data_IF_900155391344
#
_entry.id   IF_900155391344
#
_cell.length_a   1.000
_cell.length_b   1.000
_cell.length_c   1.000
_cell.angle_alpha   90.00
_cell.angle_beta   90.00
_cell.angle_gamma   90.00
#
_symmetry.space_group_name_H-M   'P 1'
#
loop_
_entity.id
_entity.type
_entity.pdbx_description
1 polymer ?
#
# COMPACT_ATOMS: atom_id res chain seq x y z
N UNK A 1 -27.12 -20.66 -4.11
CA UNK A 1 -26.67 -19.74 -3.43
C UNK A 1 -25.19 -19.93 -3.41
N UNK A 2 -24.50 -18.81 -3.69
CA UNK A 2 -22.52 -18.74 -3.49
C UNK A 2 -22.76 -18.43 -1.67
N UNK A 3 -21.84 -19.19 -1.21
CA UNK A 3 -21.17 -19.28 0.26
C UNK A 3 -20.14 -18.34 0.08
N UNK A 4 -20.26 -17.35 0.80
CA UNK A 4 -19.01 -16.13 1.24
C UNK A 4 -18.25 -17.25 2.48
N UNK A 5 -17.09 -16.21 2.55
CA UNK A 5 -16.24 -16.14 3.77
C UNK A 5 -15.73 -14.64 4.04
N UNK A 6 -15.03 -14.83 5.61
CA UNK A 6 -14.41 -13.58 5.63
C UNK A 6 -13.37 -13.38 4.80
N UNK A 7 -12.39 -15.20 5.21
CA UNK A 7 -11.28 -15.01 3.23
C UNK A 7 -11.71 -14.74 2.48
N UNK A 8 -12.89 -14.94 1.65
CA UNK A 8 -12.89 -14.87 0.46
C UNK A 8 -13.35 -13.74 -0.13
N UNK A 9 -14.13 -12.89 1.05
CA UNK A 9 -14.19 -11.11 0.58
C UNK A 9 -12.94 -10.29 0.79
N UNK A 10 -12.37 -10.84 1.81
CA UNK A 10 -10.86 -10.16 1.58
C UNK A 10 -10.05 -10.54 0.73
N UNK A 11 -10.35 -11.83 0.26
CA UNK A 11 -9.26 -11.50 -1.36
C UNK A 11 -9.73 -11.16 -2.32
N UNK A 12 -11.50 -10.30 -2.64
CA UNK A 12 -11.48 -9.92 -3.74
C UNK A 12 -11.01 -8.37 -3.44
N UNK A 13 -11.25 -8.04 -2.09
CA UNK A 13 -10.83 -6.51 -1.96
C UNK A 13 -9.32 -6.32 -1.93
N UNK A 14 -8.80 -7.27 -1.71
CA UNK A 14 -7.29 -7.05 -1.57
C UNK A 14 -6.16 -7.23 -3.23
N UNK A 15 -7.22 -7.83 -4.07
CA UNK A 15 -6.77 -8.32 -5.47
C UNK A 15 -8.20 -9.01 -6.07
N UNK A 16 -8.92 -8.44 -7.22
CA UNK A 16 -10.05 -8.83 -7.42
C UNK A 16 -9.55 -10.21 -8.72
N UNK A 17 -8.30 -10.13 -9.46
CA UNK A 17 -7.68 -11.39 -10.34
C UNK A 17 -6.88 -12.46 -8.96
N UNK A 18 -6.63 -12.21 -8.17
CA UNK A 18 -6.47 -13.26 -7.27
C UNK A 18 -8.19 -13.57 -6.78
N UNK A 19 -9.06 -13.43 -6.30
CA UNK A 19 -10.46 -14.11 -6.23
C UNK A 19 -11.27 -14.80 -7.11
N UNK A 20 -11.03 -14.08 -8.47
CA UNK A 20 -11.25 -14.99 -9.79
C UNK A 20 -10.39 -16.23 -10.32
N UNK A 21 -8.93 -16.26 -10.22
CA UNK A 21 -8.63 -17.39 -9.83
C UNK A 21 -8.63 -18.74 -9.03
N UNK A 22 -9.07 -17.80 -8.00
CA UNK A 22 -8.85 -18.95 -6.79
C UNK A 22 -10.52 -19.57 -6.51
N UNK A 23 -11.57 -18.57 -6.40
CA UNK A 23 -13.02 -18.97 -6.05
C UNK A 23 -13.84 -19.44 -7.38
N UNK A 24 -13.53 -18.73 -8.26
CA UNK A 24 -13.91 -18.44 -9.80
C UNK A 24 -13.51 -20.18 -10.64
N UNK A 25 -12.44 -19.89 -11.51
CA UNK A 25 -11.65 -20.38 -12.37
C UNK A 25 -11.29 -21.89 -11.42
N UNK A 26 -11.20 -21.80 -10.06
CA UNK A 26 -10.38 -22.68 -9.20
C UNK A 26 -9.03 -23.34 -9.52
N UNK A 27 -8.17 -22.39 -10.65
CA UNK A 27 -6.70 -22.62 -10.39
C UNK A 27 -5.95 -23.67 -9.77
N UNK A 28 -5.84 -24.54 -9.96
CA UNK A 28 -4.42 -25.29 -9.17
C UNK A 28 -3.44 -24.85 -9.44
N UNK A 29 -2.61 -24.16 -9.05
CA UNK A 29 -0.84 -24.46 -8.69
C UNK A 29 -0.05 -25.50 -8.63
N UNK A 30 0.94 -25.84 -9.80
CA UNK A 30 1.54 -27.19 -9.23
C UNK A 30 2.66 -26.74 -9.26
N UNK A 31 4.05 -26.96 -8.36
CA UNK A 31 3.59 -27.64 -7.39
C UNK A 31 2.78 -26.81 -6.29
N UNK A 32 1.55 -26.94 -5.46
CA UNK A 32 1.04 -26.61 -4.26
C UNK A 32 2.29 -25.47 -3.20
N UNK A 33 2.05 -24.45 -3.44
CA UNK A 33 2.69 -24.04 -2.37
C UNK A 33 2.39 -23.45 -1.23
N UNK A 34 3.02 -23.82 0.04
CA UNK A 34 2.77 -23.42 1.33
C UNK A 34 3.96 -22.47 2.13
N UNK A 35 3.78 -21.17 2.28
CA UNK A 35 4.25 -20.20 2.55
C UNK A 35 5.07 -20.80 4.71
N UNK A 36 6.05 -20.65 4.90
CA UNK A 36 6.26 -21.31 6.14
C UNK A 36 5.77 -20.58 7.08
N UNK A 37 5.27 -19.34 7.41
CA UNK A 37 4.71 -18.62 8.02
C UNK A 37 3.04 -18.75 8.22
N UNK A 38 2.38 -19.62 6.99
CA UNK A 38 1.26 -20.11 7.56
C UNK A 38 1.27 -21.34 7.60
N UNK A 39 2.17 -22.37 7.40
CA UNK A 39 2.89 -23.65 7.84
C UNK A 39 2.89 -23.80 9.27
N UNK A 40 3.49 -22.57 9.52
CA UNK A 40 3.89 -22.82 11.35
C UNK A 40 2.66 -22.18 11.99
N UNK A 41 2.07 -21.41 11.60
CA UNK A 41 0.71 -20.83 12.16
C UNK A 41 -0.23 -21.96 12.15
N UNK A 42 -0.34 -22.83 11.06
CA UNK A 42 -1.35 -24.13 11.55
C UNK A 42 -0.73 -25.15 12.21
N UNK A 43 0.28 -25.71 12.38
CA UNK A 43 0.88 -26.23 13.69
C UNK A 43 0.71 -25.45 15.13
N UNK A 44 0.77 -24.23 15.45
CA UNK A 44 0.55 -23.59 16.51
C UNK A 44 -1.17 -23.61 16.49
N UNK A 45 -2.02 -23.37 15.92
CA UNK A 45 -3.56 -23.81 15.63
C UNK A 45 -3.57 -25.01 16.61
N UNK A 46 -3.44 -26.06 15.89
CA UNK A 46 -3.52 -27.69 16.15
C UNK A 46 -2.93 -27.65 17.69
N UNK A 47 -2.00 -27.67 17.87
CA UNK A 47 -1.44 -27.61 19.61
C UNK A 47 -2.02 -27.00 20.69
N UNK A 48 -2.47 -25.81 20.03
CA UNK A 48 -3.75 -25.30 21.00
C UNK A 48 -4.82 -25.55 21.06
N UNK A 49 -5.44 -26.10 19.80
CA UNK A 49 -6.42 -26.92 20.16
C UNK A 49 -7.25 -28.03 20.39
N UNK A 50 -5.66 -29.26 20.70
CA UNK A 50 -5.35 -30.34 21.16
C UNK A 50 -5.12 -29.98 22.53
N UNK A 51 -4.59 -28.57 23.33
CA UNK A 51 -4.41 -28.39 24.83
C UNK A 51 -5.91 -28.55 25.37
N UNK A 52 -6.75 -27.64 24.46
CA UNK A 52 -8.63 -27.05 25.01
C UNK A 52 -9.20 -28.25 24.81
N UNK A 53 -8.87 -29.30 23.58
CA UNK A 53 -9.99 -30.54 23.37
C UNK A 53 -9.39 -31.76 24.59
N UNK A 54 -8.43 -31.64 24.83
CA UNK A 54 -8.16 -32.50 26.28
C UNK A 54 -8.22 -31.98 28.05
N UNK A 55 -8.44 -30.40 27.86
CA UNK A 55 -9.04 -30.07 28.63
C UNK A 55 -10.63 -30.24 29.23
N UNK A 56 -10.93 -30.15 27.94
CA UNK A 56 -12.43 -30.10 27.89
C UNK A 56 -12.90 -31.77 28.31
N UNK A 57 -12.00 -32.57 28.07
CA UNK A 57 -11.97 -33.92 28.72
C UNK A 57 -11.50 -34.19 29.94
N UNK A 58 -11.38 -33.53 30.78
CA UNK A 58 -10.74 -33.43 31.48
C UNK A 58 -9.12 -34.34 32.15
N UNK A 59 -8.46 -33.91 30.88
CA UNK A 59 -6.98 -34.20 30.88
C UNK A 59 -6.21 -32.95 30.85
N UNK A 60 -5.31 -32.79 31.91
CA UNK A 60 -4.10 -31.56 31.78
C UNK A 60 -3.27 -32.16 30.97
N UNK A 61 -2.26 -31.41 30.34
CA UNK A 61 -1.55 -31.47 29.55
C UNK A 61 -0.18 -30.65 30.29
N UNK A 62 1.10 -31.20 30.80
CA UNK A 62 2.19 -30.48 30.90
C UNK A 62 2.66 -29.79 29.84
N UNK A 63 4.05 -28.54 29.54
CA UNK A 63 4.12 -28.06 28.88
C UNK A 63 5.14 -29.08 27.88
N UNK A 64 6.02 -29.77 28.21
CA UNK A 64 5.91 -30.62 27.81
C UNK A 64 5.54 -31.57 26.92
N UNK A 65 4.18 -31.83 27.50
CA UNK A 65 3.28 -32.68 26.62
C UNK A 65 3.14 -32.15 25.06
N UNK A 66 2.70 -30.85 25.61
CA UNK A 66 2.21 -29.73 24.50
C UNK A 66 3.33 -29.23 23.25
N UNK A 67 4.44 -29.13 23.80
CA UNK A 67 5.88 -28.99 23.06
C UNK A 67 6.17 -29.90 22.23
N UNK A 68 6.04 -31.62 22.73
CA UNK A 68 6.17 -33.01 22.10
C UNK A 68 5.43 -33.12 21.27
N UNK A 69 3.93 -32.91 21.77
CA UNK A 69 3.11 -32.67 20.16
C UNK A 69 2.89 -31.71 18.75
N UNK A 70 3.77 -30.60 19.22
CA UNK A 70 4.05 -29.62 18.63
C UNK A 70 5.43 -29.79 17.37
N UNK A 71 6.28 -30.69 17.85
CA UNK A 71 7.40 -31.39 17.32
C UNK A 71 6.89 -32.22 16.88
N UNK A 72 5.81 -33.17 17.19
CA UNK A 72 5.42 -34.09 16.34
C UNK A 72 4.37 -33.94 14.95
N UNK A 73 3.73 -32.50 15.40
CA UNK A 73 2.95 -32.35 14.24
C UNK A 73 3.90 -31.52 13.11
N UNK A 74 5.14 -30.97 13.48
CA UNK A 74 5.40 -30.29 12.80
C UNK A 74 6.55 -31.03 11.71
N UNK A 75 7.26 -32.21 12.35
CA UNK A 75 8.01 -33.39 11.68
C UNK A 75 6.86 -33.99 10.68
N UNK A 76 6.01 -34.61 10.76
CA UNK A 76 5.08 -35.39 10.27
C UNK A 76 4.09 -34.44 9.42
N UNK A 77 4.20 -32.84 9.35
CA UNK A 77 3.34 -31.90 7.98
C UNK A 77 4.36 -32.02 7.32
N UNK A 78 5.72 -31.38 7.63
CA UNK A 78 6.60 -30.97 7.02
C UNK A 78 6.91 -31.76 5.03
N UNK A 79 6.70 -30.82 4.37
CA UNK A 79 7.52 -31.22 3.20
C UNK A 79 8.07 -30.12 2.37
N UNK A 80 8.65 -30.29 1.20
CA UNK A 80 9.58 -29.87 0.11
C UNK A 80 8.70 -28.61 -0.67
N UNK A 81 7.23 -28.36 -0.65
CA UNK A 81 7.19 -27.27 -1.17
C UNK A 81 6.77 -26.07 -0.55
N UNK A 82 7.27 -26.09 1.49
CA UNK A 82 7.52 -25.08 1.88
C UNK A 82 8.87 -24.36 1.76
N UNK A 83 8.02 -22.88 1.32
CA UNK A 83 9.29 -21.72 1.42
C UNK A 83 8.95 -21.12 2.28
N UNK A 84 10.09 -20.61 2.39
CA UNK A 84 10.68 -19.45 3.17
C UNK A 84 10.97 -18.27 1.79
N UNK A 85 10.25 -17.13 2.13
CA UNK A 85 10.25 -15.64 1.43
C UNK A 85 11.42 -14.89 1.62
N UNK A 86 11.77 -15.13 3.14
CA UNK A 86 12.89 -14.37 3.90
C UNK A 86 14.27 -15.10 4.06
N UNK A 87 14.83 -14.63 3.04
CA UNK A 87 16.42 -16.06 2.95
C UNK A 87 17.17 -15.78 3.99
N UNK A 88 16.67 -15.05 5.16
CA UNK A 88 17.53 -14.18 6.32
C UNK A 88 17.03 -15.67 7.47
N UNK A 89 16.12 -16.25 7.13
CA UNK A 89 15.79 -17.05 8.14
C UNK A 89 15.44 -18.57 7.65
N UNK A 90 15.55 -19.79 8.40
CA UNK A 90 15.68 -20.84 8.36
C UNK A 90 14.55 -21.61 8.86
N UNK A 91 14.39 -22.98 8.44
CA UNK A 91 13.23 -23.80 9.45
C UNK A 91 13.10 -23.87 10.54
N UNK A 92 14.44 -23.89 10.99
CA UNK A 92 14.47 -23.73 12.91
C UNK A 92 14.06 -22.43 13.18
N UNK A 93 14.13 -21.08 12.46
CA UNK A 93 13.81 -20.28 13.59
C UNK A 93 12.75 -20.00 13.24
N UNK A 94 11.59 -20.64 12.41
CA UNK A 94 10.34 -20.51 12.73
C UNK A 94 9.35 -21.73 13.70
N UNK A 95 10.24 -22.96 13.40
CA UNK A 95 9.81 -23.83 14.80
C UNK A 95 9.63 -23.57 15.76
N UNK A 96 11.35 -22.63 16.21
CA UNK A 96 11.22 -22.15 17.51
C UNK A 96 10.59 -20.86 18.15
N UNK A 97 10.42 -20.20 17.15
CA UNK A 97 9.35 -18.73 16.84
C UNK A 97 8.16 -20.23 18.02
N UNK A 98 7.50 -20.68 16.88
CA UNK A 98 6.04 -21.54 17.34
C UNK A 98 6.08 -22.31 18.31
N UNK A 99 7.08 -22.76 18.76
CA UNK A 99 7.58 -23.27 19.85
C UNK A 99 7.75 -22.57 21.25
N UNK A 100 7.88 -20.95 21.18
CA UNK A 100 8.05 -20.06 21.96
C UNK A 100 7.00 -19.51 21.98
N UNK A 101 5.71 -19.46 20.82
CA UNK A 101 4.60 -18.92 20.79
C UNK A 101 3.55 -19.68 21.98
N UNK A 102 3.72 -21.31 21.70
CA UNK A 102 2.96 -21.73 23.02
C UNK A 102 3.34 -22.15 24.29
N UNK A 103 4.68 -21.88 24.32
CA UNK A 103 5.13 -21.50 25.74
C UNK A 103 4.83 -20.48 26.38
N UNK A 104 5.09 -19.17 25.99
CA UNK A 104 4.77 -18.09 26.00
C UNK A 104 2.44 -17.90 26.63
N UNK A 105 2.16 -18.97 25.59
CA UNK A 105 0.91 -19.05 25.68
C UNK A 105 0.34 -19.68 27.16
N UNK A 106 1.04 -20.90 27.48
CA UNK A 106 0.51 -22.30 28.35
C UNK A 106 1.08 -20.94 29.11
N UNK A 107 2.03 -20.59 29.91
CA UNK A 107 2.25 -20.32 31.27
C UNK A 107 1.52 -18.71 31.75
N UNK A 108 1.01 -18.11 30.14
CA UNK A 108 0.09 -16.92 30.72
C UNK A 108 -1.09 -17.69 31.09
N UNK A 109 -1.52 -19.04 30.71
CA UNK A 109 -3.29 -19.02 30.97
C UNK A 109 -3.30 -19.91 31.53
N UNK A 110 -2.21 -21.14 32.06
CA UNK A 110 -2.08 -22.58 32.88
C UNK A 110 -3.01 -21.51 34.33
N UNK A 111 -3.66 -22.41 34.75
CA UNK A 111 -3.86 -23.86 34.61
C UNK A 111 -5.69 -23.96 33.55
N UNK A 112 -5.63 -22.83 32.89
CA UNK A 112 -6.80 -22.68 31.77
C UNK A 112 -7.92 -23.15 32.41
N UNK A 113 -8.82 -22.31 33.64
CA UNK A 113 -10.23 -22.17 33.68
C UNK A 113 -10.54 -21.07 34.22
N UNK A 114 -10.20 -20.14 33.12
CA UNK A 114 -10.52 -18.58 33.54
C UNK A 114 -11.98 -18.97 32.42
N UNK A 115 -12.39 -19.58 31.41
CA UNK A 115 -13.79 -19.93 31.06
C UNK A 115 -13.83 -21.32 30.11
N UNK A 116 -14.77 -21.74 30.50
CA UNK A 116 -15.23 -22.95 29.64
C UNK A 116 -15.53 -23.44 28.28
N UNK A 117 -14.23 -23.84 27.38
CA UNK A 117 -14.46 -24.02 25.95
C UNK A 117 -15.72 -24.94 25.73
N UNK A 118 -16.52 -24.13 24.72
CA UNK A 118 -17.70 -24.76 24.10
C UNK A 118 -17.51 -25.53 23.09
N UNK A 119 -16.75 -24.69 21.64
CA UNK A 119 -16.37 -25.11 20.84
C UNK A 119 -14.81 -24.75 20.38
N UNK A 120 -14.45 -26.33 19.39
CA UNK A 120 -12.79 -25.24 19.15
C UNK A 120 -13.02 -25.78 17.57
N UNK A 121 -12.46 -24.98 17.16
CA UNK A 121 -12.54 -24.96 15.32
C UNK A 121 -13.53 -24.95 14.45
N UNK A 122 -14.80 -24.45 15.51
CA UNK A 122 -16.21 -24.60 15.61
C UNK A 122 -16.53 -23.80 14.21
N UNK A 123 -17.21 -24.36 13.53
CA UNK A 123 -18.20 -23.93 12.06
C UNK A 123 -19.44 -22.62 12.41
N UNK A 124 -19.30 -21.88 12.09
CA UNK A 124 -20.27 -20.82 11.98
C UNK A 124 -20.94 -20.35 10.60
N UNK A 125 -22.02 -20.29 10.68
CA UNK A 125 -22.99 -19.80 9.85
C UNK A 125 -23.77 -18.60 10.12
N UNK A 126 -23.15 -17.13 8.83
CA UNK A 126 -23.75 -16.42 9.20
C UNK A 126 -25.01 -15.78 7.88
N UNK A 127 -26.36 -15.65 8.08
CA UNK A 127 -27.19 -15.16 7.52
C UNK A 127 -27.41 -13.53 6.93
N UNK A 128 -26.96 -12.90 6.21
CA UNK A 128 -27.34 -11.35 5.98
C UNK A 128 -27.79 -11.33 4.65
N UNK A 129 -29.22 -10.57 4.68
CA UNK A 129 -30.12 -9.91 3.67
C UNK A 129 -30.04 -11.12 2.75
N UNK A 130 -30.27 -12.64 2.67
CA UNK A 130 -30.30 -13.99 2.12
C UNK A 130 -28.84 -14.11 1.31
N UNK A 131 -27.78 -13.67 1.71
CA UNK A 131 -26.50 -13.89 1.44
C UNK A 131 -25.76 -15.10 2.77
N UNK A 132 -25.51 -16.06 2.66
CA UNK A 132 -24.94 -17.18 3.63
C UNK A 132 -23.35 -16.76 3.50
N UNK A 133 -22.42 -16.76 4.27
CA UNK A 133 -21.42 -17.22 5.01
C UNK A 133 -21.03 -17.90 5.94
N UNK A 134 -19.56 -18.38 5.54
CA UNK A 134 -19.00 -19.57 6.48
C UNK A 134 -17.65 -18.56 7.03
N UNK A 135 -17.85 -19.09 8.83
CA UNK A 135 -16.59 -18.79 9.11
C UNK A 135 -16.37 -20.03 10.27
N UNK A 136 -14.92 -20.00 10.76
CA UNK A 136 -14.64 -21.21 11.55
C UNK A 136 -13.59 -19.88 12.73
N UNK A 137 -14.45 -19.93 14.22
CA UNK A 137 -13.98 -20.00 15.33
C UNK A 137 -12.84 -20.75 15.85
N UNK A 138 -11.77 -20.25 16.11
CA UNK A 138 -10.65 -21.08 16.28
C UNK A 138 -10.77 -21.48 18.53
N UNK A 139 -11.63 -20.93 18.82
CA UNK A 139 -11.99 -21.19 20.39
C UNK A 139 -13.04 -20.51 20.70
N UNK A 140 -14.30 -20.98 20.98
CA UNK A 140 -15.47 -20.38 21.73
C UNK A 140 -15.53 -20.97 22.96
N UNK A 141 -15.33 -20.12 24.07
CA UNK A 141 -15.93 -20.21 25.26
C UNK A 141 -16.69 -19.51 26.16
N UNK A 142 -17.12 -20.05 27.28
CA UNK A 142 -18.18 -18.97 27.98
C UNK A 142 -17.53 -18.82 29.21
N UNK A 143 -17.56 -17.50 29.88
CA UNK A 143 -16.84 -17.08 30.82
C UNK A 143 -17.68 -17.44 32.17
N UNK A 144 -18.65 -16.66 31.85
CA UNK A 144 -19.46 -16.83 33.08
C UNK A 144 -21.28 -16.74 32.36
N UNK A 145 -22.33 -17.20 32.84
CA UNK A 145 -23.93 -16.99 32.38
C UNK A 145 -23.88 -16.37 31.41
N UNK A 146 -24.23 -16.27 30.21
CA UNK A 146 -24.59 -15.35 29.31
C UNK A 146 -22.76 -14.88 28.33
N UNK A 147 -22.45 -14.66 28.96
CA UNK A 147 -20.86 -14.09 28.74
C UNK A 147 -19.94 -14.70 27.74
N UNK A 148 -19.78 -14.65 26.17
CA UNK A 148 -19.26 -15.25 25.69
C UNK A 148 -17.79 -14.84 24.63
N UNK A 149 -16.79 -15.64 24.85
CA UNK A 149 -15.80 -15.09 23.97
C UNK A 149 -15.17 -16.08 22.75
N UNK A 150 -15.15 -15.33 22.02
CA UNK A 150 -15.00 -15.66 20.89
C UNK A 150 -13.40 -15.58 20.37
N UNK A 151 -12.49 -16.28 20.50
CA UNK A 151 -11.21 -16.52 20.61
C UNK A 151 -10.60 -16.63 18.71
N UNK A 152 -9.38 -15.98 18.21
CA UNK A 152 -8.73 -16.15 17.40
C UNK A 152 -7.29 -16.24 17.67
N UNK A 153 -6.28 -16.61 17.21
CA UNK A 153 -4.86 -17.04 17.48
C UNK A 153 -3.97 -16.79 16.29
N UNK A 154 -3.31 -15.55 16.59
CA UNK A 154 -2.68 -14.88 15.02
C UNK A 154 -0.69 -14.77 15.37
N UNK A 155 -0.17 -15.82 14.46
CA UNK A 155 0.84 -16.15 14.66
C UNK A 155 1.64 -15.12 13.73
N UNK A 156 0.92 -13.83 13.56
CA UNK A 156 1.68 -13.14 12.53
C UNK A 156 2.89 -12.41 13.14
N UNK A 157 4.10 -11.78 12.92
CA UNK A 157 5.09 -11.14 13.00
C UNK A 157 5.13 -9.38 13.19
N UNK A 158 3.83 -9.39 12.56
CA UNK A 158 3.01 -7.97 12.60
C UNK A 158 1.89 -7.75 13.69
N UNK A 159 1.60 -6.57 14.54
CA UNK A 159 1.11 -6.52 15.81
C UNK A 159 0.33 -5.29 15.53
N UNK A 160 -1.05 -5.07 14.63
CA UNK A 160 -2.22 -3.81 14.60
C UNK A 160 -1.81 -3.40 15.69
N UNK A 161 -2.32 -1.76 15.38
CA UNK A 161 -2.83 -0.83 16.39
C UNK A 161 -4.44 -0.91 17.15
N UNK A 162 -4.59 -1.14 18.05
CA UNK A 162 -5.87 -1.29 18.75
C UNK A 162 -7.17 -0.60 17.65
N UNK A 163 -7.08 0.58 17.20
CA UNK A 163 -7.65 0.81 15.60
C UNK A 163 -8.10 -0.18 14.67
N UNK A 164 -7.26 -1.01 14.46
CA UNK A 164 -7.45 -1.81 13.24
C UNK A 164 -8.54 -2.77 13.87
N UNK A 165 -8.47 -3.66 15.34
CA UNK A 165 -9.08 -4.45 15.57
C UNK A 165 -10.94 -3.82 15.82
N UNK A 166 -10.68 -2.92 16.56
CA UNK A 166 -12.20 -2.01 16.34
C UNK A 166 -13.00 -2.07 15.04
N UNK A 167 -12.11 -1.73 13.70
CA UNK A 167 -12.48 -2.06 12.40
C UNK A 167 -12.65 -3.49 11.77
N UNK A 168 -11.82 -3.92 12.37
CA UNK A 168 -11.64 -5.93 12.06
C UNK A 168 -13.29 -6.35 11.97
N UNK A 169 -13.42 -6.99 10.90
CA UNK A 169 -14.95 -7.35 11.07
C UNK A 169 -14.93 -9.17 10.86
N UNK A 170 -13.26 -9.82 11.14
CA UNK A 170 -13.51 -11.25 11.27
C UNK A 170 -14.79 -12.02 12.23
N UNK A 171 -13.84 -11.29 13.40
CA UNK A 171 -14.39 -12.16 14.93
C UNK A 171 -16.14 -11.39 15.10
N UNK A 172 -16.36 -9.88 14.89
CA UNK A 172 -17.31 -9.46 14.61
C UNK A 172 -18.60 -10.15 13.86
N UNK A 173 -18.41 -10.47 12.67
CA UNK A 173 -18.87 -11.60 11.49
C UNK A 173 -19.29 -12.58 12.40
N UNK A 174 -18.07 -13.23 13.10
CA UNK A 174 -18.47 -14.43 14.08
C UNK A 174 -19.29 -14.19 14.99
N UNK A 175 -19.51 -13.15 15.73
CA UNK A 175 -20.62 -12.82 16.87
C UNK A 175 -22.10 -12.54 16.24
N UNK A 176 -22.07 -12.37 14.87
CA UNK A 176 -23.34 -12.02 14.37
C UNK A 176 -24.03 -13.42 14.32
N UNK A 177 -23.26 -14.48 13.66
CA UNK A 177 -23.74 -15.96 13.60
C UNK A 177 -23.46 -16.24 14.97
N UNK A 178 -22.88 -16.26 15.81
CA UNK A 178 -23.19 -16.88 17.38
C UNK A 178 -24.58 -16.51 17.86
N UNK A 179 -25.27 -14.80 17.86
CA UNK A 179 -26.09 -14.55 18.41
C UNK A 179 -27.42 -14.98 17.44
N UNK A 180 -27.22 -15.29 16.67
CA UNK A 180 -28.36 -16.22 15.79
C UNK A 180 -28.47 -17.56 16.04
N UNK A 181 -27.45 -18.31 16.58
CA UNK A 181 -26.84 -19.65 16.62
C UNK A 181 -28.08 -20.00 18.28
N UNK A 182 -27.53 -19.08 19.15
CA UNK A 182 -28.07 -19.49 20.52
C UNK A 182 -29.13 -18.41 21.11
N UNK A 183 -29.02 -17.17 20.62
CA UNK A 183 -30.07 -16.33 21.40
C UNK A 183 -29.65 -15.76 22.66
N UNK A 184 -29.00 -16.53 23.42
CA UNK A 184 -28.72 -15.87 24.94
C UNK A 184 -27.88 -15.58 25.29
N UNK A 185 -26.89 -14.72 24.35
CA UNK A 185 -25.57 -13.79 24.99
C UNK A 185 -26.30 -12.49 25.33
N UNK A 186 -25.63 -12.42 26.30
CA UNK A 186 -25.58 -11.11 26.78
C UNK A 186 -24.58 -10.16 26.61
N UNK A 187 -23.55 -10.77 26.39
CA UNK A 187 -22.25 -10.25 26.11
C UNK A 187 -21.42 -10.89 25.59
N UNK A 188 -20.75 -10.60 24.36
CA UNK A 188 -19.47 -11.02 23.45
C UNK A 188 -18.75 -10.21 23.44
N UNK A 189 -17.57 -10.87 23.33
CA UNK A 189 -15.79 -10.62 23.67
C UNK A 189 -15.05 -11.21 22.37
N UNK A 190 -14.41 -10.09 21.52
CA UNK A 190 -14.15 -10.76 20.55
C UNK A 190 -12.28 -10.80 21.15
N UNK A 191 -11.90 -11.70 20.83
CA UNK A 191 -10.30 -12.38 21.62
C UNK A 191 -9.49 -12.26 20.61
N UNK A 192 -8.40 -11.38 20.10
CA UNK A 192 -7.22 -12.09 19.60
C UNK A 192 -5.95 -12.21 20.11
N UNK A 193 -5.36 -13.33 19.78
CA UNK A 193 -4.05 -13.46 20.93
C UNK A 193 -2.82 -13.54 19.56
N UNK A 194 -2.08 -12.40 19.91
CA UNK A 194 -1.20 -12.60 19.16
C UNK A 194 0.04 -13.17 19.56
N UNK A 195 0.19 -14.29 19.32
CA UNK A 195 1.01 -15.14 20.40
C UNK A 195 2.61 -15.19 20.03
N UNK A 196 3.04 -14.58 18.69
CA UNK A 196 4.72 -14.17 18.52
C UNK A 196 4.90 -12.69 19.68
N UNK A 197 3.91 -12.00 19.42
CA UNK A 197 4.02 -10.93 20.86
C UNK A 197 3.41 -10.94 22.29
N UNK A 198 3.26 -12.43 22.39
CA UNK A 198 2.52 -12.73 23.58
C UNK A 198 1.51 -11.42 24.34
N UNK A 199 0.41 -10.92 23.35
CA UNK A 199 -0.12 -9.79 23.86
C UNK A 199 -1.74 -10.58 23.48
N UNK A 200 -2.54 -10.16 24.00
CA UNK A 200 -4.00 -9.94 23.81
C UNK A 200 -4.63 -9.05 23.63
N UNK A 201 -5.54 -9.01 22.49
CA UNK A 201 -6.30 -7.70 22.54
C UNK A 201 -7.65 -7.96 22.41
N UNK A 202 -8.54 -7.46 23.68
CA UNK A 202 -10.01 -7.47 23.81
C UNK A 202 -10.82 -6.24 23.12
N UNK A 203 -11.92 -7.00 22.77
CA UNK A 203 -12.66 -5.53 21.67
C UNK A 203 -14.24 -6.03 22.05
N UNK A 204 -15.08 -5.55 22.21
CA UNK A 204 -16.28 -5.72 22.53
C UNK A 204 -16.82 -4.18 21.30
N UNK A 205 -18.07 -5.00 20.69
CA UNK A 205 -19.16 -4.31 19.38
C UNK A 205 -20.31 -4.16 20.03
N UNK A 206 -20.71 -2.80 19.55
CA UNK A 206 -22.03 -2.10 20.08
C UNK A 206 -22.56 -3.09 18.82
N UNK A 207 -24.05 -3.19 18.72
CA UNK A 207 -25.41 -3.07 18.04
C UNK A 207 -24.63 -2.34 16.47
N UNK A 208 -24.81 -1.20 16.99
CA UNK A 208 -24.40 -0.03 15.97
C UNK A 208 -23.35 -0.73 14.65
N UNK A 209 -22.07 -1.16 15.55
CA UNK A 209 -21.13 -1.80 14.39
C UNK A 209 -21.46 -3.25 13.99
N UNK A 210 -22.21 -4.09 14.43
CA UNK A 210 -22.79 -5.33 13.87
C UNK A 210 -23.76 -4.68 12.35
N UNK A 211 -24.38 -3.56 12.77
CA UNK A 211 -25.12 -3.50 11.46
C UNK A 211 -24.68 -2.81 10.60
N UNK A 212 -23.52 -2.22 11.23
CA UNK A 212 -23.06 -1.24 9.96
C UNK A 212 -22.21 -2.60 9.24
N UNK A 213 -21.39 -3.57 9.89
CA UNK A 213 -20.89 -4.19 9.72
C UNK A 213 -21.88 -5.34 7.95
N UNK A 214 -22.93 -5.45 8.51
CA UNK A 214 -24.14 -6.67 8.09
C UNK A 214 -23.83 -5.57 6.36
N UNK A 215 -24.21 -4.32 6.70
CA UNK A 215 -24.23 -3.36 5.17
C UNK A 215 -23.22 -3.20 4.75
N UNK A 216 -21.56 -3.20 4.89
CA UNK A 216 -20.77 -3.16 4.36
C UNK A 216 -20.14 -4.54 3.66
N UNK A 217 -20.87 -5.73 4.37
CA UNK A 217 -20.45 -7.36 3.84
C UNK A 217 -21.49 -7.33 2.74
N UNK A 218 -22.47 -6.97 2.69
CA UNK A 218 -23.99 -6.87 1.78
C UNK A 218 -23.33 -6.05 0.54
N UNK A 219 -22.65 -4.51 0.53
CA UNK A 219 -21.75 -4.22 -0.42
C UNK A 219 -20.67 -4.65 -1.14
N UNK A 220 -20.28 -5.53 -0.21
CA UNK A 220 -18.72 -5.79 -0.91
C UNK A 220 -19.29 -7.42 -1.80
N UNK A 221 -20.32 -7.96 -1.11
CA UNK A 221 -20.94 -9.01 -1.86
C UNK A 221 -21.44 -8.56 -3.45
N UNK A 222 -22.13 -7.26 -3.47
CA UNK A 222 -22.65 -6.73 -4.65
C UNK A 222 -21.88 -6.40 -5.78
N UNK A 223 -20.68 -5.72 -5.15
CA UNK A 223 -19.21 -5.59 -6.12
C UNK A 223 -18.50 -6.74 -6.55
N UNK A 224 -18.47 -7.94 -5.55
CA UNK A 224 -18.33 -9.17 -6.19
C UNK A 224 -19.24 -9.58 -7.49
N UNK A 225 -20.14 -9.91 -7.07
CA UNK A 225 -21.26 -10.07 -7.96
C UNK A 225 -21.38 -9.12 -9.77
N UNK A 226 -21.16 -7.77 -9.20
CA UNK A 226 -21.01 -7.23 -10.48
C UNK A 226 -20.17 -7.23 -11.24
N UNK A 227 -18.73 -7.59 -10.78
CA UNK A 227 -17.64 -8.14 -11.19
C UNK A 227 -17.49 -9.48 -11.41
N UNK A 228 -18.48 -10.27 -11.18
CA UNK A 228 -18.88 -11.73 -12.09
C UNK A 228 -19.31 -11.36 -13.12
N UNK A 229 -20.43 -10.59 -13.33
CA UNK A 229 -21.30 -10.29 -14.51
C UNK A 229 -20.41 -9.37 -14.95
N UNK A 230 -19.71 -8.43 -15.42
CA UNK A 230 -19.23 -7.77 -16.06
C UNK A 230 -17.57 -8.66 -16.22
N UNK A 231 -17.36 -9.75 -15.94
CA UNK A 231 -15.91 -10.11 -15.97
C UNK A 231 -14.73 -9.66 -15.83
N UNK A 232 -15.27 -8.42 -15.00
CA UNK A 232 -13.70 -7.32 -14.49
C UNK A 232 -12.80 -7.80 -13.38
N UNK A 233 -11.77 -8.02 -13.66
CA UNK A 233 -11.16 -8.82 -12.58
C UNK A 233 -9.68 -8.24 -12.30
N UNK A 234 -9.37 -6.70 -12.05
CA UNK A 234 -8.34 -6.21 -12.37
C UNK A 234 -7.21 -7.04 -11.49
N UNK A 235 -6.57 -7.09 -11.74
CA UNK A 235 -4.73 -7.00 -10.94
C UNK A 235 -4.21 -5.93 -10.67
N UNK A 236 -4.36 -5.66 -9.00
CA UNK A 236 -3.64 -4.74 -7.89
C UNK A 236 -2.83 -5.53 -7.73
N UNK A 237 -1.55 -4.53 -7.71
CA UNK A 237 -0.44 -4.55 -7.11
C UNK A 237 -0.32 -4.17 -5.30
N UNK A 238 -0.14 -5.06 -4.50
CA UNK A 238 0.31 -4.43 -2.94
C UNK A 238 1.46 -5.37 -2.83
N UNK A 239 1.88 -4.78 -1.32
CA UNK A 239 2.67 -6.09 -0.46
C UNK A 239 2.34 -7.56 -0.32
N UNK A 240 1.18 -7.60 -0.51
CA UNK A 240 0.74 -9.55 -0.26
C UNK A 240 1.09 -10.06 -1.99
N UNK A 241 1.58 -9.35 -3.18
CA UNK A 241 2.11 -9.78 -4.33
C UNK A 241 2.82 -11.18 -4.02
N UNK A 242 3.86 -10.78 -2.99
CA UNK A 242 4.91 -11.50 -2.93
C UNK A 242 4.90 -12.93 -2.12
N UNK A 243 3.88 -13.14 -1.50
CA UNK A 243 3.11 -14.51 -1.45
C UNK A 243 1.86 -14.69 -2.02
N UNK A 244 1.54 -14.02 -3.44
CA UNK A 244 0.89 -14.48 -4.45
C UNK A 244 0.86 -15.81 -4.99
N UNK A 245 0.28 -16.66 -4.47
CA UNK A 245 0.44 -17.90 -5.63
C UNK A 245 0.47 -17.78 -6.93
N UNK A 246 -0.56 -16.73 -7.53
CA UNK A 246 -1.04 -16.58 -8.88
C UNK A 246 -0.12 -15.70 -9.54
N UNK A 247 0.99 -15.32 -9.00
CA UNK A 247 2.21 -14.71 -9.64
C UNK A 247 2.40 -14.87 -11.09
N UNK A 248 2.69 -16.50 -11.40
CA UNK A 248 2.73 -16.56 -12.59
C UNK A 248 1.83 -16.93 -13.89
N UNK A 249 0.92 -16.41 -13.33
CA UNK A 249 -0.52 -16.21 -14.07
C UNK A 249 -0.77 -14.70 -14.18
N UNK A 250 -0.15 -13.82 -13.26
CA UNK A 250 -0.79 -12.50 -13.02
C UNK A 250 -0.27 -11.60 -14.02
N UNK A 251 -1.10 -11.12 -14.59
CA UNK A 251 -0.82 -10.16 -15.87
C UNK A 251 0.53 -9.31 -15.45
N UNK A 252 0.37 -8.54 -14.06
CA UNK A 252 1.61 -7.81 -13.64
C UNK A 252 2.74 -8.50 -12.93
N UNK A 253 2.87 -9.78 -13.04
CA UNK A 253 4.01 -10.54 -12.58
C UNK A 253 4.42 -11.27 -13.36
N UNK A 254 3.43 -11.99 -14.36
CA UNK A 254 3.88 -13.13 -15.03
C UNK A 254 5.57 -13.08 -15.94
N UNK A 255 4.96 -12.00 -16.64
CA UNK A 255 6.02 -11.96 -17.51
C UNK A 255 7.73 -11.77 -16.49
N UNK A 256 7.76 -11.22 -15.61
CA UNK A 256 8.78 -11.26 -14.55
C UNK A 256 9.34 -12.56 -13.92
N UNK A 257 8.41 -13.26 -13.25
CA UNK A 257 8.63 -14.30 -12.88
C UNK A 257 9.06 -15.41 -13.74
N UNK A 258 8.86 -15.28 -15.11
CA UNK A 258 9.14 -16.41 -16.43
C UNK A 258 10.57 -15.92 -16.99
N UNK A 259 11.04 -14.23 -16.91
CA UNK A 259 11.90 -14.04 -16.77
C UNK A 259 13.18 -14.22 -15.96
N UNK A 260 12.53 -14.28 -14.78
CA UNK A 260 13.82 -14.45 -13.58
C UNK A 260 14.25 -15.66 -13.83
N UNK A 261 13.30 -16.68 -14.25
CA UNK A 261 14.05 -18.23 -14.43
C UNK A 261 15.08 -18.49 -15.04
N UNK A 262 15.21 -16.97 -16.21
CA UNK A 262 16.04 -17.57 -17.56
C UNK A 262 17.60 -17.16 -17.40
N UNK A 263 18.30 -18.35 -18.31
CA UNK A 263 19.99 -17.73 -18.07
C UNK A 263 20.15 -16.60 -18.74
N UNK A 264 20.78 -15.39 -18.21
CA UNK A 264 21.52 -14.21 -18.81
C UNK A 264 21.18 -14.26 -20.39
N UNK A 265 22.55 -14.77 -21.56
CA UNK A 265 21.67 -15.06 -22.58
C UNK A 265 20.34 -15.13 -22.95
N UNK A 266 19.63 -16.22 -22.57
CA UNK A 266 18.15 -15.80 -22.90
C UNK A 266 17.11 -14.84 -22.86
N UNK A 267 17.93 -14.13 -21.56
CA UNK A 267 16.93 -13.05 -20.83
C UNK A 267 16.75 -12.10 -22.03
N UNK A 268 18.04 -11.59 -22.29
CA UNK A 268 18.61 -10.78 -23.35
C UNK A 268 18.09 -11.04 -24.55
N UNK A 269 17.86 -12.05 -25.13
CA UNK A 269 17.27 -12.42 -26.18
C UNK A 269 15.74 -12.56 -26.39
N UNK A 270 15.09 -12.76 -25.02
CA UNK A 270 13.30 -12.34 -24.91
C UNK A 270 12.48 -10.95 -25.41
N UNK A 271 11.92 -11.51 -26.57
CA UNK A 271 11.01 -10.40 -27.11
C UNK A 271 10.60 -9.02 -26.43
N UNK A 272 9.80 -8.59 -25.33
CA UNK A 272 9.35 -7.86 -24.33
C UNK A 272 10.74 -7.55 -23.59
N UNK A 273 11.72 -8.13 -23.20
CA UNK A 273 13.17 -7.17 -22.45
C UNK A 273 14.05 -6.55 -24.05
N UNK A 274 13.81 -7.53 -24.87
CA UNK A 274 14.56 -6.39 -26.18
C UNK A 274 13.51 -5.18 -26.74
N UNK A 275 12.27 -4.87 -26.50
CA UNK A 275 11.32 -3.86 -26.83
C UNK A 275 11.93 -2.87 -25.58
N UNK A 276 11.85 -3.52 -24.46
CA UNK A 276 12.18 -2.26 -23.27
C UNK A 276 13.48 -2.14 -23.39
N UNK A 277 14.32 -2.93 -24.00
CA UNK A 277 15.77 -2.40 -23.95
C UNK A 277 15.60 -1.11 -24.76
N UNK A 278 15.40 -1.43 -25.94
CA UNK A 278 15.27 -0.63 -27.47
C UNK A 278 14.04 0.61 -27.14
N UNK A 279 13.65 0.78 -26.50
CA UNK A 279 12.53 2.06 -25.86
C UNK A 279 13.27 2.50 -25.35
N UNK A 280 14.07 2.32 -23.98
CA UNK A 280 14.88 2.92 -22.75
C UNK A 280 15.82 3.27 -23.49
N UNK A 281 16.88 2.56 -24.48
CA UNK A 281 17.87 3.53 -25.17
C UNK A 281 17.19 4.70 -25.93
N UNK A 282 16.43 4.48 -26.49
CA UNK A 282 15.65 5.54 -27.61
C UNK A 282 15.34 7.26 -26.74
N UNK A 283 14.65 6.51 -25.53
CA UNK A 283 14.07 8.26 -24.53
C UNK A 283 15.73 8.25 -24.11
N UNK A 284 16.72 7.74 -23.93
CA UNK A 284 18.08 8.10 -23.88
C UNK A 284 19.32 9.29 -24.92
N UNK A 285 18.65 8.80 -25.78
CA UNK A 285 19.24 9.21 -27.14
C UNK A 285 18.09 10.23 -27.61
N UNK A 286 16.81 10.75 -27.16
CA UNK A 286 15.55 11.52 -27.06
C UNK A 286 16.30 13.14 -26.15
N UNK A 287 16.47 12.09 -25.47
CA UNK A 287 16.70 13.67 -24.38
C UNK A 287 18.36 13.67 -24.39
N UNK A 288 19.18 13.01 -24.34
CA UNK A 288 20.46 13.87 -25.20
C UNK A 288 20.57 14.49 -25.99
N UNK A 289 19.53 13.97 -27.25
CA UNK A 289 19.72 15.14 -28.05
C UNK A 289 19.06 16.40 -28.00
N UNK A 290 17.79 16.35 -27.37
CA UNK A 290 17.23 17.60 -26.77
C UNK A 290 18.18 18.43 -26.33
N UNK A 291 18.92 17.67 -25.11
CA UNK A 291 19.60 18.78 -24.26
C UNK A 291 21.27 19.02 -25.62
N UNK A 292 21.15 18.82 -26.77
CA UNK A 292 21.81 19.27 -27.07
C UNK A 292 21.67 20.53 -28.53
N UNK A 293 20.52 20.47 -28.86
CA UNK A 293 19.48 21.38 -29.25
C UNK A 293 19.66 22.61 -28.36
N UNK A 294 19.18 22.11 -27.21
CA UNK A 294 18.60 22.97 -26.11
C UNK A 294 20.18 24.25 -25.26
N UNK A 295 20.89 23.81 -25.33
CA UNK A 295 22.74 23.84 -25.60
C UNK A 295 22.76 24.69 -27.31
N UNK A 296 22.58 24.49 -28.04
CA UNK A 296 23.07 25.08 -29.64
C UNK A 296 21.73 26.22 -29.65
N UNK A 297 20.90 26.19 -29.19
CA UNK A 297 19.95 27.24 -29.19
C UNK A 297 20.15 28.23 -28.04
N UNK A 298 20.96 28.14 -26.71
CA UNK A 298 21.20 29.15 -26.20
C UNK A 298 22.54 30.05 -26.52
N UNK A 299 23.34 29.31 -27.12
CA UNK A 299 24.73 29.98 -27.59
C UNK A 299 24.38 30.58 -28.89
N UNK A 300 22.93 30.10 -29.95
CA UNK A 300 22.57 31.06 -31.00
C UNK A 300 22.06 32.34 -30.26
N UNK A 301 21.38 31.94 -28.97
CA UNK A 301 20.52 33.02 -28.74
C UNK A 301 21.07 34.01 -27.81
N UNK A 302 22.32 34.06 -27.23
CA UNK A 302 23.24 34.59 -26.68
C UNK A 302 23.54 35.27 -28.21
N UNK A 303 24.71 34.66 -28.63
CA UNK A 303 24.94 35.20 -30.12
C UNK A 303 24.14 36.86 -31.09
N UNK A 304 22.93 36.20 -31.00
CA UNK A 304 21.78 36.91 -31.60
C UNK A 304 21.53 38.48 -30.51
N UNK A 305 21.50 38.13 -29.20
CA UNK A 305 21.37 39.35 -28.60
C UNK A 305 22.84 40.45 -28.38
N UNK A 306 24.11 39.72 -28.57
CA UNK A 306 25.42 40.24 -28.72
C UNK A 306 25.10 41.59 -30.35
N UNK A 307 25.15 40.56 -31.00
CA UNK A 307 24.43 41.17 -32.18
C UNK A 307 23.87 42.27 -32.74
N UNK A 308 22.53 41.89 -31.84
CA UNK A 308 21.53 42.95 -31.76
C UNK A 308 22.05 44.02 -30.88
N UNK A 309 22.98 44.06 -30.07
CA UNK A 309 23.36 45.15 -28.71
C UNK A 309 24.36 46.09 -30.15
N UNK A 310 25.72 44.76 -30.27
CA UNK A 310 26.62 45.83 -31.37
C UNK A 310 26.08 46.75 -32.63
N UNK A 311 25.21 46.00 -32.98
CA UNK A 311 24.85 46.59 -34.28
C UNK A 311 23.74 48.00 -34.04
N UNK A 312 22.89 48.33 -32.34
CA UNK A 312 22.05 48.66 -32.13
C UNK A 312 20.55 48.31 -33.00
N UNK A 313 20.45 47.37 -33.07
CA UNK A 313 18.77 46.47 -34.04
C UNK A 313 18.16 46.02 -33.07
N UNK A 314 16.98 46.19 -32.86
CA UNK A 314 15.98 45.19 -31.91
C UNK A 314 15.47 44.35 -32.78
N UNK A 315 15.88 44.20 -34.41
CA UNK A 315 15.14 43.13 -35.11
C UNK A 315 15.56 43.04 -36.65
N UNK A 316 16.28 41.49 -36.10
CA UNK A 316 17.04 40.87 -37.24
C UNK A 316 16.52 40.18 -38.23
N UNK A 317 17.03 40.24 -39.78
CA UNK A 317 16.22 39.78 -40.85
C UNK A 317 16.72 38.11 -40.74
N UNK A 318 16.29 37.26 -41.28
CA UNK A 318 16.55 35.66 -41.31
C UNK A 318 16.23 35.80 -43.35
N UNK A 319 16.44 34.73 -43.70
CA UNK A 319 16.17 34.41 -45.15
C UNK A 319 14.44 34.72 -45.78
N UNK A 320 13.73 33.88 -44.09
CA UNK A 320 11.99 33.17 -44.29
C UNK A 320 11.47 33.84 -43.04
N UNK A 321 12.25 34.16 -42.31
CA UNK A 321 11.88 34.94 -40.71
C UNK A 321 12.40 36.21 -40.24
N UNK A 322 12.08 36.88 -39.42
CA UNK A 322 12.53 37.93 -38.69
C UNK A 322 12.90 37.67 -36.87
N UNK A 323 13.81 37.61 -36.61
CA UNK A 323 14.06 37.94 -35.32
C UNK A 323 14.04 39.11 -34.29
N UNK A 324 13.21 38.95 -33.35
CA UNK A 324 12.81 40.26 -32.53
C UNK A 324 13.73 39.96 -31.47
N UNK A 325 14.88 40.58 -31.21
CA UNK A 325 15.57 40.27 -29.58
C UNK A 325 14.83 41.61 -29.05
N UNK A 326 14.49 41.24 -28.14
CA UNK A 326 13.99 42.28 -26.81
C UNK A 326 14.90 41.95 -25.60
N UNK A 327 16.00 43.06 -25.16
CA UNK A 327 16.44 42.74 -23.98
C UNK A 327 15.63 43.90 -22.92
N UNK A 328 15.36 43.54 -21.52
CA UNK A 328 14.91 44.07 -21.34
C UNK A 328 15.34 43.95 -19.45
N UNK A 329 15.61 44.45 -18.49
CA UNK A 329 16.33 44.48 -17.58
C UNK A 329 14.91 44.28 -16.10
N UNK A 330 15.55 43.25 -16.49
CA UNK A 330 14.06 42.01 -15.20
C UNK A 330 14.83 42.12 -13.63
N UNK A 331 13.60 42.61 -12.74
CA UNK A 331 13.96 42.31 -11.47
C UNK A 331 13.68 40.41 -11.18
N UNK A 332 14.69 39.95 -10.58
CA UNK A 332 14.82 38.74 -10.38
C UNK A 332 14.61 38.19 -8.66
N UNK A 333 13.64 37.05 -8.21
CA UNK A 333 14.14 36.54 -6.54
C UNK A 333 14.31 35.67 -6.28
N UNK A 334 14.71 35.44 -4.80
CA UNK A 334 15.09 33.94 -5.12
C UNK A 334 14.15 32.74 -5.71
N UNK A 335 14.15 31.98 -6.22
CA UNK A 335 13.47 30.66 -6.28
C UNK A 335 13.09 29.68 -5.35
N UNK A 336 12.07 28.82 -5.23
CA UNK A 336 11.42 27.93 -4.21
C UNK A 336 12.81 27.19 -3.61
N UNK A 337 13.45 27.11 -4.39
CA UNK A 337 15.00 26.14 -4.26
C UNK A 337 16.33 27.18 -3.36
N UNK A 338 15.85 28.08 -3.36
CA UNK A 338 16.98 28.99 -2.94
C UNK A 338 16.99 29.10 -1.38
N UNK A 339 18.17 29.68 -0.89
CA UNK A 339 17.99 29.71 0.97
C UNK A 339 17.04 30.70 1.28
N UNK A 340 17.79 32.23 0.38
CA UNK A 340 16.98 33.01 0.78
C UNK A 340 16.14 33.19 0.42
N UNK A 341 14.86 32.58 -0.49
CA UNK A 341 13.40 32.65 -0.50
C UNK A 341 13.20 32.54 1.07
N UNK A 342 13.31 32.12 2.02
CA UNK A 342 12.65 31.32 3.57
C UNK A 342 12.34 32.94 3.62
N UNK A 343 13.74 33.62 3.87
CA UNK A 343 13.86 35.23 4.06
C UNK A 343 12.85 35.83 3.71
N UNK A 344 12.68 35.84 2.83
CA UNK A 344 11.90 37.03 1.88
C UNK A 344 10.65 37.03 2.32
N UNK A 345 9.97 35.40 2.42
CA UNK A 345 8.98 35.28 2.96
C UNK A 345 8.53 35.71 4.35
N UNK A 346 9.48 35.45 5.11
CA UNK A 346 9.14 36.23 6.63
C UNK A 346 9.28 37.26 6.48
N UNK A 347 10.09 38.28 5.94
CA UNK A 347 9.95 39.40 5.63
C UNK A 347 8.74 39.90 5.26
N UNK A 348 8.10 39.43 4.23
CA UNK A 348 6.42 39.79 3.09
C UNK A 348 5.52 39.92 4.75
N UNK A 349 5.62 38.33 5.07
CA UNK A 349 4.73 38.30 6.56
C UNK A 349 4.25 39.30 7.66
N UNK A 350 5.93 39.25 7.61
CA UNK A 350 5.98 40.41 8.79
C UNK A 350 5.28 42.18 8.24
N UNK A 351 5.24 41.80 7.41
CA UNK A 351 4.96 43.46 6.63
C UNK A 351 3.36 43.23 6.14
N UNK A 352 2.88 41.81 6.37
CA UNK A 352 1.81 41.31 5.77
C UNK A 352 0.85 41.81 4.67
N UNK A 353 1.84 41.49 3.99
CA UNK A 353 1.54 41.23 2.19
C UNK A 353 1.34 39.70 1.80
N UNK A 354 1.62 39.21 2.77
CA UNK A 354 2.10 37.47 2.03
C UNK A 354 0.93 37.38 1.67
N UNK A 355 -0.57 37.81 2.31
CA UNK A 355 -1.92 37.28 1.26
C UNK A 355 -1.84 37.42 0.02
N UNK A 356 -1.59 38.37 -0.50
CA UNK A 356 -1.39 39.71 -1.37
C UNK A 356 -0.54 38.70 -2.64
N UNK A 357 0.30 38.16 -2.14
CA UNK A 357 1.31 37.27 -2.82
C UNK A 357 1.21 35.85 -3.06
N UNK A 358 0.62 35.46 -2.14
CA UNK A 358 0.64 33.95 -1.70
C UNK A 358 0.31 32.13 -2.30
N UNK A 359 0.15 33.09 -3.98
CA UNK A 359 0.24 32.32 -5.38
C UNK A 359 1.17 32.58 -5.74
N UNK A 360 2.47 33.11 -5.63
CA UNK A 360 3.87 33.59 -5.93
C UNK A 360 3.32 33.61 -7.10
N UNK A 361 3.32 35.03 -7.99
CA UNK A 361 3.85 34.93 -9.10
C UNK A 361 4.72 36.31 -8.97
N UNK A 362 6.02 35.92 -9.31
CA UNK A 362 7.05 36.83 -9.07
C UNK A 362 7.13 37.90 -9.60
N UNK A 363 6.59 38.00 -11.34
CA UNK A 363 6.28 38.55 -12.15
C UNK A 363 5.17 40.19 -11.14
N UNK A 364 4.42 39.47 -10.65
CA UNK A 364 3.73 40.55 -9.59
C UNK A 364 4.22 41.31 -8.42
N UNK A 365 5.51 40.59 -7.91
CA UNK A 365 5.95 41.43 -7.63
C UNK A 365 7.15 42.46 -7.42
N UNK A 366 8.07 41.57 -8.74
CA UNK A 366 8.18 43.18 -9.75
C UNK A 366 7.70 44.31 -9.70
N UNK A 367 6.69 44.01 -10.69
CA UNK A 367 5.57 45.30 -10.93
C UNK A 367 5.65 45.80 -9.92
N UNK A 368 4.96 45.68 -8.55
CA UNK A 368 4.32 46.19 -7.96
C UNK A 368 5.91 47.33 -7.24
N UNK A 369 7.27 46.64 -6.68
CA UNK A 369 8.00 47.07 -6.48
C UNK A 369 8.68 48.03 -7.65
N UNK A 370 8.61 48.14 -9.18
CA UNK A 370 8.66 49.01 -9.86
C UNK A 370 7.81 50.03 -10.11
N UNK A 371 6.77 49.99 -9.26
CA UNK A 371 5.68 50.82 -9.45
C UNK A 371 5.86 51.64 -8.17
N UNK A 372 6.54 52.02 -7.37
CA UNK A 372 6.41 51.89 -5.80
C UNK A 372 5.53 52.25 -4.95
N UNK A 373 4.77 51.25 -5.38
CA UNK A 373 3.26 51.17 -4.74
C UNK A 373 3.47 50.54 -3.15
N UNK A 374 4.70 50.62 -2.52
CA UNK A 374 5.14 49.90 -0.93
C UNK A 374 5.95 51.03 -0.33
N UNK A 375 5.68 50.56 1.29
CA UNK A 375 6.42 52.20 1.85
C UNK A 375 7.47 51.98 1.47
N UNK A 376 8.63 52.83 1.41
CA UNK A 376 10.03 53.32 1.46
C UNK A 376 10.83 52.34 2.54
N UNK A 377 10.46 52.33 3.57
CA UNK A 377 11.59 51.31 4.23
C UNK A 377 11.12 50.03 4.13
N UNK A 378 10.19 49.42 3.83
CA UNK A 378 9.55 48.11 3.34
C UNK A 378 10.79 47.88 2.16
N UNK A 379 10.32 48.71 1.00
CA UNK A 379 10.71 48.52 -0.68
C UNK A 379 12.34 48.62 0.15
N UNK A 380 13.23 49.16 0.84
CA UNK A 380 14.14 49.05 0.83
C UNK A 380 15.15 47.70 1.29
N UNK A 381 14.33 47.29 1.92
CA UNK A 381 14.60 45.54 3.00
C UNK A 381 14.01 44.52 1.84
N UNK A 382 13.15 45.00 1.00
CA UNK A 382 12.71 44.15 -0.81
C UNK A 382 14.06 44.04 -1.51
N UNK A 383 14.44 45.07 -2.02
CA UNK A 383 15.82 44.95 -2.57
C UNK A 383 16.92 44.99 -2.45
N UNK A 384 17.50 44.19 -1.22
CA UNK A 384 18.12 43.59 -1.13
C UNK A 384 18.66 41.99 -1.66
N UNK A 385 16.98 41.84 -1.79
CA UNK A 385 16.92 39.93 -2.06
C UNK A 385 17.08 39.80 -3.75
N UNK A 386 17.16 41.45 -4.58
CA UNK A 386 16.68 41.46 -5.47
C UNK A 386 18.16 41.43 -7.05
N UNK A 387 17.95 40.24 -7.77
CA UNK A 387 19.19 40.38 -8.51
C UNK A 387 18.98 41.02 -9.96
N UNK A 388 19.34 41.60 -9.90
CA UNK A 388 19.79 42.30 -11.90
C UNK A 388 19.83 41.00 -12.51
N UNK A 389 19.10 41.22 -13.51
CA UNK A 389 19.49 39.89 -14.63
C UNK A 389 18.96 40.61 -15.76
N UNK A 390 19.90 40.37 -17.06
CA UNK A 390 18.92 40.58 -18.07
C UNK A 390 18.24 39.71 -19.29
N UNK A 391 16.90 39.48 -18.97
CA UNK A 391 15.77 38.33 -19.55
C UNK A 391 15.33 39.14 -21.35
N UNK A 392 16.94 38.22 -22.00
CA UNK A 392 16.75 37.86 -23.45
C UNK A 392 15.38 37.15 -24.29
N UNK A 393 14.88 38.00 -24.57
CA UNK A 393 13.53 37.07 -25.26
C UNK A 393 13.29 37.40 -26.85
N UNK A 394 13.60 36.08 -27.72
CA UNK A 394 13.40 35.87 -28.94
C UNK A 394 11.91 35.71 -29.71
N UNK A 395 11.71 36.49 -30.34
CA UNK A 395 10.26 36.26 -30.90
C UNK A 395 10.71 36.11 -32.65
N UNK A 396 10.60 35.15 -32.67
CA UNK A 396 10.47 34.95 -34.53
C UNK A 396 8.40 35.03 -35.12
N UNK A 397 9.09 35.96 -36.45
CA UNK A 397 7.82 35.97 -36.86
C UNK A 397 8.00 35.68 -38.40
N UNK A 398 7.16 35.14 -39.16
CA UNK A 398 7.08 35.10 -40.71
C UNK A 398 7.26 36.64 -41.55
N UNK A 399 7.81 36.63 -42.11
CA UNK A 399 7.76 37.86 -43.32
C UNK A 399 6.51 37.98 -44.15
N UNK A 400 5.98 38.97 -43.71
CA UNK A 400 4.78 39.23 -44.62
C UNK A 400 5.30 39.06 -46.10
N UNK A 401 4.93 38.43 -46.97
CA UNK A 401 4.79 38.80 -48.17
C UNK A 401 4.45 39.91 -48.91
N UNK A 402 4.98 40.97 -48.93
CA UNK A 402 4.24 42.52 -49.53
C UNK A 402 4.40 41.70 -51.13
N UNK A 403 3.68 40.57 -51.99
CA UNK A 403 3.36 40.70 -53.21
C UNK A 403 2.40 41.84 -53.45
N UNK A 404 2.38 42.94 -54.25
CA UNK A 404 2.41 44.17 -55.21
C UNK A 404 2.29 45.00 -54.01
#
# INVERSE_FOLDING_TARGET
MATYSHSRLSTFENCPRAYRYRYIDKVKMEPEFEGIEAFMGSRVHETLEKLYRDIRLSRENSMEDILAHYCEIWGKNWHNNIKIVKKEYTQENYFDTGARCIADYYNKYQPFNDSRTLGLEQIIYVDIDGYRLKGFIDRLSLKNDNHYEIHDYKTSQYLPALKYFRKDRQLALYQIGLDDMWGDAEETELVWHYLVHNKEIRVKKEPEDLERLREDIVGIIQKIEMAEDMNDFPAVESNLCSWCEFQPLCPNHAHIIKTEQMPKNRFLEEPGVRLVNKYTAFLEEKRDFLRKIDAELRELKEALVDYSRREGVEVIAGSDVRARVKIKEISKYPAKKEIARKELERLLKKAGLWERVSDLNVYTLAKMVDSESLEPELLDRIKVYQTKEEDCRIYLSKKRNVEE
#
